data_IF_532848820007
#
_entry.id   IF_532848820007
#
_cell.length_a   1.000
_cell.length_b   1.000
_cell.length_c   1.000
_cell.angle_alpha   90.00
_cell.angle_beta   90.00
_cell.angle_gamma   90.00
#
_symmetry.space_group_name_H-M   'P 1'
#
loop_
_entity.id
_entity.type
_entity.pdbx_description
1 polymer ?
#
# COMPACT_ATOMS: atom_id res chain seq x y z
N UNK A 1 -27.23 -3.22 -47.20
CA UNK A 1 -26.12 -4.28 -46.93
C UNK A 1 -24.86 -2.90 -46.49
N UNK A 2 -25.08 -2.14 -45.55
CA UNK A 2 -23.67 -2.09 -45.11
C UNK A 2 -24.22 -0.93 -43.66
N UNK A 3 -25.01 -0.76 -43.24
CA UNK A 3 -25.56 -0.14 -41.58
C UNK A 3 -25.58 -0.58 -40.46
N UNK A 4 -25.65 -1.64 -40.93
CA UNK A 4 -25.51 -3.01 -39.23
C UNK A 4 -24.61 -3.40 -38.11
N UNK A 5 -23.57 -3.06 -38.63
CA UNK A 5 -21.97 -3.71 -38.17
C UNK A 5 -21.37 -2.67 -36.96
N UNK A 6 -21.19 -1.28 -37.10
CA UNK A 6 -20.94 -0.46 -36.60
C UNK A 6 -21.10 -0.53 -34.83
N UNK A 7 -22.38 -0.23 -34.46
CA UNK A 7 -22.44 -0.55 -33.06
C UNK A 7 -22.22 -1.38 -32.17
N UNK A 8 -21.71 -2.70 -32.48
CA UNK A 8 -20.81 -3.54 -31.54
C UNK A 8 -19.40 -3.34 -31.12
N UNK A 9 -18.68 -2.75 -31.78
CA UNK A 9 -17.23 -2.18 -31.18
C UNK A 9 -17.16 -1.02 -29.99
N UNK A 10 -18.01 -0.54 -29.33
CA UNK A 10 -17.75 0.19 -28.42
C UNK A 10 -17.61 0.22 -27.52
N UNK A 11 -17.96 -0.73 -27.05
CA UNK A 11 -18.70 -1.32 -25.39
C UNK A 11 -17.26 -1.68 -24.64
N UNK A 12 -16.44 -1.58 -25.22
CA UNK A 12 -15.26 -2.46 -24.61
C UNK A 12 -13.77 -1.87 -23.98
N UNK A 13 -13.76 -0.43 -23.88
CA UNK A 13 -12.91 1.00 -23.31
C UNK A 13 -12.99 1.02 -22.00
N UNK A 14 -13.93 0.49 -21.04
CA UNK A 14 -13.89 0.87 -19.91
C UNK A 14 -13.41 0.10 -18.71
N UNK A 15 -12.66 -1.05 -18.80
CA UNK A 15 -11.91 -1.77 -17.72
C UNK A 15 -10.62 -0.98 -17.64
N UNK A 16 -10.51 -0.27 -17.54
CA UNK A 16 -9.27 0.90 -16.78
C UNK A 16 -9.07 0.14 -16.12
N UNK A 17 -7.54 -0.27 -16.28
CA UNK A 17 -6.62 -0.72 -14.98
C UNK A 17 -6.15 0.77 -13.94
N UNK A 18 -6.50 0.74 -12.66
CA UNK A 18 -5.94 1.69 -12.14
C UNK A 18 -4.85 1.50 -12.08
N UNK A 19 -3.73 2.92 -12.02
CA UNK A 19 -2.51 2.84 -11.77
C UNK A 19 -2.27 2.23 -10.41
N UNK A 20 -1.57 1.50 -9.87
CA UNK A 20 -1.32 0.83 -8.81
C UNK A 20 -0.59 1.59 -8.05
N UNK A 21 -0.47 3.01 -8.28
CA UNK A 21 -0.19 4.25 -7.04
C UNK A 21 -1.80 3.92 -6.55
N UNK A 22 -2.82 4.51 -7.64
CA UNK A 22 -4.46 4.77 -7.01
C UNK A 22 -4.74 3.23 -6.58
N UNK A 23 -4.47 2.23 -6.43
CA UNK A 23 -4.19 0.70 -5.47
C UNK A 23 -3.91 0.93 -4.36
N UNK A 24 -3.07 1.92 -3.55
CA UNK A 24 -2.51 1.54 -2.52
C UNK A 24 -3.54 2.25 -1.81
N UNK A 25 -4.06 3.49 -1.98
CA UNK A 25 -4.68 4.31 -1.33
C UNK A 25 -5.58 3.21 -0.72
N UNK A 26 -6.42 3.66 0.56
CA UNK A 26 -7.03 3.45 1.34
C UNK A 26 -6.69 3.06 2.89
N UNK A 27 -7.79 2.18 3.53
CA UNK A 27 -6.93 1.73 4.53
C UNK A 27 -7.09 -0.04 5.03
N UNK A 28 -5.87 -0.41 5.48
CA UNK A 28 -5.53 -1.99 5.59
C UNK A 28 -5.64 -2.30 6.89
N UNK A 29 -6.20 -3.67 7.39
CA UNK A 29 -6.12 -4.50 8.72
C UNK A 29 -5.26 -5.42 8.52
N UNK A 30 -4.49 -5.90 9.25
CA UNK A 30 -3.61 -7.00 9.43
C UNK A 30 -4.73 -8.45 9.34
N UNK A 31 -4.28 -9.34 8.64
CA UNK A 31 -4.94 -10.51 7.86
C UNK A 31 -4.62 -10.84 9.12
N UNK A 32 -5.78 -11.89 10.50
CA UNK A 32 -5.78 -12.36 11.62
C UNK A 32 -5.15 -14.17 10.90
N UNK A 33 -5.56 -14.55 9.84
CA UNK A 33 -4.77 -15.67 8.98
C UNK A 33 -3.38 -16.10 9.02
N UNK A 34 -3.29 -14.70 8.02
CA UNK A 34 -1.98 -14.45 7.54
C UNK A 34 -1.28 -13.55 7.58
N UNK A 35 -1.30 -13.01 8.16
CA UNK A 35 -0.72 -11.81 9.05
C UNK A 35 0.56 -12.01 9.68
N UNK A 36 1.34 -11.24 9.69
CA UNK A 36 2.71 -11.29 9.72
C UNK A 36 3.07 -12.67 11.25
N UNK A 37 2.00 -13.65 11.30
CA UNK A 37 2.66 -14.05 12.55
C UNK A 37 3.67 -15.28 12.35
N UNK A 38 4.70 -15.49 11.60
CA UNK A 38 6.21 -15.63 11.31
C UNK A 38 6.78 -14.71 10.75
N UNK A 39 6.74 -13.84 11.04
CA UNK A 39 7.48 -12.73 11.21
C UNK A 39 8.28 -12.01 12.19
N UNK A 40 9.41 -11.73 12.31
CA UNK A 40 10.57 -11.62 13.89
C UNK A 40 9.80 -9.92 14.06
N UNK A 41 9.35 -8.95 13.63
CA UNK A 41 8.13 -8.32 14.42
C UNK A 41 7.25 -8.06 13.62
N UNK A 42 6.06 -8.14 14.80
CA UNK A 42 4.36 -7.89 14.22
C UNK A 42 4.58 -6.46 12.97
N UNK A 43 3.72 -6.34 12.08
CA UNK A 43 3.63 -5.76 11.70
C UNK A 43 2.71 -4.76 12.06
N UNK A 44 2.29 -3.58 11.49
CA UNK A 44 0.81 -2.78 11.94
C UNK A 44 -0.31 -3.35 12.46
N UNK A 45 -0.93 -3.50 13.08
CA UNK A 45 -2.60 -3.83 13.28
C UNK A 45 -3.38 -3.13 12.28
N UNK A 46 -3.58 -1.93 11.78
CA UNK A 46 -3.78 -1.06 10.87
C UNK A 46 -2.73 0.01 9.75
N UNK A 47 -3.21 -0.08 8.78
CA UNK A 47 -2.06 0.56 7.60
C UNK A 47 -3.41 1.55 6.75
N UNK A 48 -2.94 2.81 6.97
CA UNK A 48 -4.04 3.79 5.73
C UNK A 48 -2.80 4.90 5.18
N UNK A 49 -3.17 4.67 3.98
CA UNK A 49 -2.24 5.33 2.89
C UNK A 49 -3.56 6.67 1.99
N UNK A 50 -3.02 8.05 2.34
CA UNK A 50 -4.18 9.17 1.36
C UNK A 50 -3.33 9.66 1.07
N UNK A 51 -3.89 10.12 -0.24
CA UNK A 51 -3.22 11.39 -1.14
C UNK A 51 -4.75 11.83 -1.78
N UNK A 52 -4.15 13.36 -1.74
CA UNK A 52 -5.69 13.69 -2.51
C UNK A 52 -5.26 14.07 -3.96
N UNK A 53 -4.29 14.01 -4.22
CA UNK A 53 -3.85 14.23 -5.69
C UNK A 53 -2.65 13.20 -6.32
N UNK A 54 -2.58 12.28 -6.74
CA UNK A 54 -1.31 11.55 -7.21
C UNK A 54 -0.44 12.15 -8.24
N UNK A 55 -1.64 13.24 -8.78
CA UNK A 55 -0.26 13.68 -10.35
C UNK A 55 -0.17 15.53 -10.04
N UNK A 56 -0.24 15.67 -8.72
CA UNK A 56 0.83 16.93 -8.25
C UNK A 56 1.77 16.84 -7.63
N UNK A 57 2.59 15.52 -7.28
CA UNK A 57 3.89 15.98 -7.22
C UNK A 57 4.22 16.20 -5.51
N UNK A 58 3.12 15.95 -5.05
CA UNK A 58 3.00 15.83 -3.18
C UNK A 58 3.43 14.72 -2.95
N UNK A 59 4.04 13.95 -2.02
CA UNK A 59 3.95 13.04 -1.30
C UNK A 59 2.78 12.57 -0.23
N UNK A 60 2.31 11.77 -0.28
CA UNK A 60 1.03 11.20 0.12
C UNK A 60 1.68 10.89 1.51
N UNK A 61 0.31 11.12 2.15
CA UNK A 61 0.59 11.05 3.71
C UNK A 61 -0.16 9.12 4.22
N UNK A 62 0.89 8.87 5.22
CA UNK A 62 0.68 7.28 5.54
C UNK A 62 0.61 6.67 7.35
N UNK A 63 -0.06 6.06 7.82
CA UNK A 63 -0.05 6.37 9.21
C UNK A 63 -0.39 4.79 9.52
N UNK A 64 0.40 4.06 10.26
CA UNK A 64 0.59 3.11 10.68
C UNK A 64 0.52 2.72 12.31
N UNK A 65 -0.64 1.56 12.41
CA UNK A 65 -1.15 1.79 14.12
C UNK A 65 -1.07 0.50 14.40
N UNK A 66 0.01 0.21 15.59
CA UNK A 66 0.08 -1.26 16.13
C UNK A 66 -0.99 -1.72 16.80
N UNK A 67 -1.47 -2.81 17.12
CA UNK A 67 -1.93 -3.82 18.47
C UNK A 67 -1.72 -3.05 19.78
N UNK A 68 -0.43 -2.65 20.49
CA UNK A 68 -0.16 -2.53 21.38
C UNK A 68 -0.54 -0.47 21.53
N UNK A 69 -0.79 -0.01 20.55
CA UNK A 69 -1.47 1.26 20.25
C UNK A 69 -0.10 2.30 20.39
N UNK A 70 1.16 1.61 19.93
CA UNK A 70 2.32 2.31 19.26
C UNK A 70 1.97 2.63 17.78
N UNK A 71 2.79 4.24 17.26
CA UNK A 71 2.07 4.14 15.88
C UNK A 71 3.32 5.21 15.00
N UNK A 72 3.50 4.57 14.16
CA UNK A 72 4.24 5.89 13.44
C UNK A 72 3.60 6.18 12.04
N UNK A 73 3.99 7.34 11.44
CA UNK A 73 3.33 8.41 10.22
C UNK A 73 4.16 9.00 9.96
N UNK A 74 3.64 9.49 8.78
CA UNK A 74 4.30 10.71 7.94
C UNK A 74 3.89 10.91 6.39
N UNK A 75 4.84 10.94 5.55
CA UNK A 75 4.81 11.15 4.23
C UNK A 75 5.26 9.58 4.07
N UNK A 76 4.77 9.35 2.32
CA UNK A 76 5.67 8.54 1.46
C UNK A 76 5.70 8.87 -0.38
N UNK A 77 6.43 8.36 -0.76
CA UNK A 77 6.43 8.30 -2.09
C UNK A 77 6.90 6.91 -2.35
N UNK A 78 6.65 6.85 -4.12
CA UNK A 78 6.37 5.69 -4.62
C UNK A 78 7.90 5.09 -5.39
N UNK A 79 9.13 4.46 -5.22
CA UNK A 79 9.84 4.11 -6.12
C UNK A 79 9.55 2.85 -6.87
N UNK A 80 9.11 3.20 -8.16
CA UNK A 80 8.70 2.38 -9.46
C UNK A 80 9.59 2.22 -9.81
N UNK A 81 10.47 1.00 -9.99
CA UNK A 81 11.35 0.02 -10.35
C UNK A 81 10.97 -1.26 -11.45
N UNK A 82 10.97 -0.74 -12.73
CA UNK A 82 10.45 -1.73 -13.74
C UNK A 82 8.56 -2.23 -13.53
N UNK A 83 8.57 -3.20 -13.06
CA UNK A 83 7.24 -3.76 -13.10
C UNK A 83 7.22 -3.71 -11.17
N UNK A 84 7.97 -3.07 -10.12
CA UNK A 84 7.75 -3.13 -9.04
C UNK A 84 7.76 -1.83 -8.44
N UNK A 85 6.68 -1.88 -7.82
CA UNK A 85 6.76 -0.60 -6.65
C UNK A 85 6.93 -0.67 -5.47
N UNK A 86 8.20 0.06 -4.83
CA UNK A 86 8.62 0.06 -3.43
C UNK A 86 8.15 1.52 -3.16
N UNK A 87 7.60 1.47 -1.70
CA UNK A 87 7.07 2.28 -1.18
C UNK A 87 8.07 2.86 -0.27
N UNK A 88 8.19 4.08 -0.35
CA UNK A 88 9.39 4.63 0.58
C UNK A 88 8.76 6.07 1.91
N UNK A 89 8.55 5.53 3.08
CA UNK A 89 8.61 5.99 3.49
C UNK A 89 9.14 7.09 4.70
N UNK A 90 8.96 8.29 5.19
CA UNK A 90 9.74 9.31 5.83
C UNK A 90 8.88 9.57 7.05
N UNK A 91 9.38 8.92 8.32
CA UNK A 91 8.26 9.04 9.15
C UNK A 91 8.47 10.42 9.87
N UNK A 92 8.25 11.14 10.28
CA UNK A 92 7.47 12.52 10.63
C UNK A 92 7.11 12.40 12.29
N UNK A 93 6.39 11.45 12.55
CA UNK A 93 5.96 11.25 13.51
C UNK A 93 5.86 10.04 14.08
N UNK A 94 5.85 9.86 15.67
CA UNK A 94 5.80 8.16 16.34
C UNK A 94 6.14 8.14 17.75
N UNK A 95 5.08 7.17 17.96
CA UNK A 95 5.17 6.46 19.37
C UNK A 95 6.89 6.71 19.92
N UNK A 96 7.05 6.19 21.13
CA UNK A 96 8.22 6.37 21.90
C UNK A 96 9.10 4.72 21.42
N UNK A 97 7.95 3.84 21.08
CA UNK A 97 8.91 2.90 20.84
C UNK A 97 9.35 2.54 19.48
N UNK A 98 9.03 3.53 18.51
CA UNK A 98 9.26 3.79 17.17
C UNK A 98 10.11 5.82 16.96
N UNK A 99 10.59 5.80 17.94
CA UNK A 99 11.24 7.25 17.79
C UNK A 99 12.69 7.36 17.56
N UNK A 100 13.11 6.23 16.71
CA UNK A 100 14.25 5.99 16.02
C UNK A 100 14.29 5.75 14.60
N UNK A 101 12.88 5.86 14.57
CA UNK A 101 12.37 5.87 12.61
C UNK A 101 12.80 7.66 12.32
N UNK A 102 12.35 8.26 13.07
CA UNK A 102 12.27 9.87 12.95
C UNK A 102 13.13 10.35 12.32
N UNK A 103 13.31 11.02 10.73
CA UNK A 103 14.29 11.81 10.09
C UNK A 103 14.63 10.34 9.25
N UNK A 104 14.38 8.83 9.49
CA UNK A 104 15.21 8.41 8.98
C UNK A 104 14.40 8.05 7.41
N UNK A 105 15.16 7.48 6.59
CA UNK A 105 14.43 6.86 5.30
C UNK A 105 13.92 5.07 5.55
N UNK A 106 12.61 5.04 5.52
CA UNK A 106 12.54 3.62 5.35
C UNK A 106 12.01 2.76 4.02
N UNK A 107 12.55 2.52 3.26
CA UNK A 107 11.97 1.67 2.42
C UNK A 107 11.78 0.03 2.79
N UNK A 108 10.17 -0.29 2.31
CA UNK A 108 9.68 -1.56 2.02
C UNK A 108 9.07 -1.60 0.57
N UNK A 109 9.57 -2.93 0.24
CA UNK A 109 8.91 -3.08 -0.92
C UNK A 109 7.63 -4.42 -0.82
N UNK A 110 6.74 -3.09 -0.94
CA UNK A 110 5.07 -3.85 -0.91
C UNK A 110 4.49 -4.40 -2.07
N UNK A 111 3.95 -5.39 -2.14
CA UNK A 111 2.90 -5.99 -3.55
C UNK A 111 1.62 -5.59 -3.24
N UNK A 112 1.11 -4.45 -3.75
CA UNK A 112 -0.28 -3.48 -3.63
C UNK A 112 -0.87 -5.13 -4.74
N UNK A 113 -2.02 -5.36 -4.57
CA UNK A 113 -3.24 -5.68 -5.01
C UNK A 113 -4.27 -5.11 -4.50
N UNK A 114 -5.30 -4.70 -5.55
CA UNK A 114 -7.17 -4.20 -5.19
C UNK A 114 -7.62 -4.40 -4.00
N UNK A 115 -7.08 -5.32 -3.00
CA UNK A 115 -7.89 -5.51 -2.03
C UNK A 115 -6.83 -5.82 -1.05
N UNK A 116 -5.70 -5.78 -0.93
CA UNK A 116 -4.83 -6.43 0.10
C UNK A 116 -3.19 -5.53 0.01
N UNK A 117 -2.35 -5.31 0.91
CA UNK A 117 -1.16 -5.31 0.34
C UNK A 117 -0.34 -6.33 0.93
N UNK A 118 0.97 -6.75 0.66
CA UNK A 118 1.67 -7.74 1.27
C UNK A 118 3.01 -7.49 1.20
N UNK A 119 4.02 -7.65 2.32
CA UNK A 119 4.80 -7.42 2.59
C UNK A 119 6.02 -8.64 2.59
N UNK A 120 7.07 -9.05 2.23
CA UNK A 120 8.07 -9.86 2.04
C UNK A 120 8.70 -9.67 3.82
N UNK A 121 8.29 -10.71 4.91
CA UNK A 121 8.98 -10.85 5.92
C UNK A 121 10.47 -12.01 5.60
N UNK A 122 11.80 -12.16 6.10
CA UNK A 122 12.52 -12.52 6.00
C UNK A 122 12.52 -14.32 6.33
N UNK A 123 11.00 -14.88 6.49
CA UNK A 123 10.90 -16.03 6.55
C UNK A 123 11.02 -16.85 4.98
N UNK A 124 11.19 -17.93 4.84
CA UNK A 124 11.42 -18.10 3.36
C UNK A 124 10.06 -18.53 2.81
N UNK A 125 8.66 -18.86 3.24
CA UNK A 125 7.24 -18.97 2.60
C UNK A 125 6.61 -18.55 2.77
N UNK A 126 6.48 -16.81 3.86
CA UNK A 126 5.46 -16.16 4.01
C UNK A 126 5.90 -15.23 3.70
N UNK A 127 4.45 -14.22 3.07
CA UNK A 127 4.07 -12.63 3.41
C UNK A 127 3.45 -12.42 4.42
N UNK A 128 3.77 -11.31 5.07
CA UNK A 128 2.96 -10.00 6.28
C UNK A 128 1.80 -9.61 5.26
N UNK A 129 0.14 -10.23 5.51
CA UNK A 129 -0.85 -9.93 4.41
C UNK A 129 -1.96 -8.95 5.08
N UNK A 130 -1.90 -7.54 4.53
CA UNK A 130 -3.02 -6.81 4.95
C UNK A 130 -4.13 -6.84 4.16
N UNK A 131 -5.56 -6.97 4.51
CA UNK A 131 -6.61 -6.70 3.75
C UNK A 131 -7.22 -5.37 3.54
N UNK A 132 -7.82 -4.67 2.42
CA UNK A 132 -8.81 -3.27 2.63
C UNK A 132 -9.90 -3.41 3.05
N UNK A 133 -10.11 -2.16 3.82
CA UNK A 133 -11.44 -1.90 4.86
C UNK A 133 -12.06 -1.41 4.25
N UNK A 134 -12.01 -0.60 2.85
CA UNK A 134 -12.75 0.63 2.13
C UNK A 134 -12.91 0.10 1.11
#
# INVERSE_FOLDING_TARGET
>A
MFWRVICLLSFFVLCGCDPIQEQILGTYVLDPERGCSTCQANGPERMSFEDADLADGVPGFYRFEFSNGELHAGTYEFLQVDTVIAVILYPDSASSEFALLLGETVRTDYRIKRNSVKERCNGVLRDCVWNRLD
#
